data_IF_716429387919
#
_entry.id   IF_716429387919
#
_cell.length_a   1.000
_cell.length_b   1.000
_cell.length_c   1.000
_cell.angle_alpha   90.00
_cell.angle_beta   90.00
_cell.angle_gamma   90.00
#
_symmetry.space_group_name_H-M   'P 1'
#
loop_
_entity.id
_entity.type
_entity.pdbx_description
1 polymer ?
#
# COMPACT_ATOMS: atom_id res chain seq x y z
N UNK A 1 -39.49 -26.09 42.95
CA UNK A 1 -40.78 -25.44 41.84
C UNK A 1 -39.72 -24.66 41.24
N UNK A 2 -39.43 -24.67 40.07
CA UNK A 2 -40.39 -25.98 38.38
C UNK A 2 -39.73 -25.71 37.45
N UNK A 3 -38.73 -26.66 37.42
CA UNK A 3 -39.13 -27.99 36.54
C UNK A 3 -39.57 -27.68 35.26
N UNK A 4 -38.80 -28.31 34.01
CA UNK A 4 -39.31 -28.69 32.71
C UNK A 4 -38.38 -28.50 31.56
N UNK A 5 -37.67 -29.06 30.51
CA UNK A 5 -37.98 -30.67 30.40
C UNK A 5 -36.81 -31.16 29.40
N UNK A 6 -36.01 -31.57 29.84
CA UNK A 6 -35.26 -32.38 28.29
C UNK A 6 -36.37 -33.17 27.72
N UNK A 7 -36.11 -33.33 26.12
CA UNK A 7 -37.52 -33.95 25.55
C UNK A 7 -36.22 -34.58 24.49
N UNK A 8 -35.94 -36.20 25.19
CA UNK A 8 -35.63 -37.16 24.27
C UNK A 8 -36.40 -37.23 23.00
N UNK A 9 -36.16 -37.14 21.86
CA UNK A 9 -36.82 -37.85 20.62
C UNK A 9 -36.03 -38.76 19.28
N UNK A 10 -36.91 -40.02 19.63
CA UNK A 10 -36.06 -41.35 19.45
C UNK A 10 -36.01 -41.59 17.35
N UNK A 11 -35.16 -42.19 17.17
CA UNK A 11 -34.62 -42.83 15.76
C UNK A 11 -36.21 -43.20 15.24
N UNK A 12 -36.51 -42.51 13.75
CA UNK A 12 -37.30 -42.89 12.94
C UNK A 12 -36.59 -43.43 11.31
N UNK A 13 -36.56 -44.48 11.28
CA UNK A 13 -35.83 -45.26 9.85
C UNK A 13 -36.84 -44.60 8.98
N UNK A 14 -36.66 -43.62 7.88
CA UNK A 14 -37.61 -43.63 6.57
C UNK A 14 -36.50 -43.82 5.51
N UNK A 15 -36.74 -44.77 4.71
CA UNK A 15 -36.27 -44.98 3.55
C UNK A 15 -36.01 -43.85 2.72
N UNK A 16 -35.44 -43.12 2.01
CA UNK A 16 -35.35 -42.48 0.68
C UNK A 16 -34.49 -43.08 -0.28
N UNK A 17 -34.56 -43.51 -1.92
CA UNK A 17 -34.05 -43.99 -2.80
C UNK A 17 -32.54 -43.18 -2.99
N UNK A 18 -31.42 -43.74 -3.46
CA UNK A 18 -30.63 -43.46 -4.30
C UNK A 18 -31.09 -43.38 -5.16
N UNK A 19 -31.15 -42.49 -6.38
CA UNK A 19 -31.00 -42.58 -7.74
C UNK A 19 -29.93 -42.16 -8.11
N UNK A 20 -29.24 -43.27 -8.61
CA UNK A 20 -27.78 -43.39 -9.56
C UNK A 20 -28.28 -42.27 -10.98
N UNK A 21 -26.97 -41.88 -11.43
CA UNK A 21 -27.39 -41.85 -12.72
C UNK A 21 -26.62 -42.65 -13.83
N UNK A 22 -27.00 -43.57 -14.81
CA UNK A 22 -26.33 -44.70 -15.83
C UNK A 22 -25.00 -44.22 -16.28
N UNK A 23 -24.21 -45.34 -16.15
CA UNK A 23 -23.22 -45.59 -17.13
C UNK A 23 -23.83 -45.76 -18.38
N UNK A 24 -22.64 -44.85 -18.99
CA UNK A 24 -23.09 -45.10 -20.60
C UNK A 24 -21.34 -45.69 -21.01
N UNK A 25 -21.58 -46.99 -21.56
CA UNK A 25 -20.41 -47.93 -21.78
C UNK A 25 -20.24 -46.59 -23.35
N UNK A 26 -18.83 -46.48 -23.59
CA UNK A 26 -18.48 -46.48 -25.10
C UNK A 26 -16.98 -47.06 -24.72
N UNK A 27 -16.55 -48.66 -25.24
CA UNK A 27 -15.31 -49.27 -25.26
C UNK A 27 -15.35 -48.92 -27.00
N UNK A 28 -14.21 -49.07 -27.60
CA UNK A 28 -12.91 -49.24 -27.35
C UNK A 28 -11.96 -48.75 -28.62
N UNK A 29 -10.90 -49.26 -28.88
CA UNK A 29 -9.64 -48.75 -29.80
C UNK A 29 -9.39 -47.50 -30.53
N UNK A 30 -8.38 -47.14 -30.86
CA UNK A 30 -7.62 -47.50 -31.20
C UNK A 30 -5.67 -46.68 -30.48
N UNK A 31 -4.63 -47.79 -30.07
CA UNK A 31 -3.47 -47.57 -30.19
C UNK A 31 -2.62 -46.29 -30.11
N UNK A 32 -1.37 -46.41 -29.25
CA UNK A 32 -0.39 -46.07 -29.36
C UNK A 32 0.39 -44.62 -29.44
N UNK A 33 1.04 -43.84 -28.40
CA UNK A 33 2.17 -43.61 -28.15
C UNK A 33 2.41 -43.27 -26.81
N UNK A 34 3.23 -44.00 -26.38
CA UNK A 34 4.23 -43.27 -25.24
C UNK A 34 5.78 -43.27 -25.88
N UNK A 35 6.01 -41.95 -25.32
CA UNK A 35 7.69 -42.58 -24.67
C UNK A 35 8.06 -41.06 -24.79
N UNK A 36 9.20 -40.14 -23.28
CA UNK A 36 10.01 -39.64 -23.23
C UNK A 36 10.15 -38.66 -23.91
N UNK A 37 10.49 -37.09 -23.02
CA UNK A 37 11.55 -36.16 -23.63
C UNK A 37 12.40 -36.17 -22.42
N UNK A 38 13.88 -36.49 -22.68
CA UNK A 38 15.02 -36.85 -21.83
C UNK A 38 15.70 -36.43 -23.32
N UNK A 39 16.50 -35.35 -23.13
CA UNK A 39 17.76 -35.41 -23.90
C UNK A 39 18.76 -34.02 -23.00
N UNK A 40 19.43 -34.91 -22.52
CA UNK A 40 21.00 -34.92 -22.22
C UNK A 40 21.86 -33.85 -23.02
N UNK A 41 22.94 -33.35 -22.24
CA UNK A 41 24.54 -32.60 -21.94
C UNK A 41 25.47 -33.92 -22.30
N UNK A 42 25.79 -33.35 -24.00
CA UNK A 42 27.13 -33.65 -23.79
C UNK A 42 27.93 -33.43 -25.09
N UNK A 43 29.10 -33.26 -24.54
CA UNK A 43 30.32 -32.17 -25.19
C UNK A 43 31.42 -33.58 -25.60
N UNK A 44 32.03 -32.75 -26.66
CA UNK A 44 33.39 -33.39 -27.53
C UNK A 44 33.19 -34.12 -29.15
N UNK A 45 33.90 -33.21 -29.80
CA UNK A 45 35.02 -33.03 -30.13
C UNK A 45 35.43 -32.63 -31.75
N UNK A 46 36.55 -31.83 -32.13
CA UNK A 46 37.14 -31.66 -33.41
C UNK A 46 37.43 -32.01 -34.36
N UNK A 47 37.61 -31.02 -35.54
CA UNK A 47 38.76 -30.99 -36.73
C UNK A 47 38.09 -31.17 -38.01
N UNK A 48 37.76 -30.74 -38.57
CA UNK A 48 38.07 -30.99 -40.71
C UNK A 48 37.94 -29.57 -41.08
N UNK A 49 38.69 -28.37 -41.87
CA UNK A 49 38.79 -27.74 -42.90
C UNK A 49 37.72 -27.23 -43.93
N UNK A 50 37.22 -26.50 -44.15
CA UNK A 50 37.75 -26.00 -45.41
C UNK A 50 37.19 -24.12 -45.83
N UNK A 51 38.07 -23.74 -46.44
CA UNK A 51 38.25 -22.21 -46.15
C UNK A 51 37.12 -21.57 -47.55
N UNK A 52 36.65 -20.63 -47.27
CA UNK A 52 35.92 -19.80 -48.51
C UNK A 52 36.09 -18.67 -47.38
N UNK A 53 37.01 -17.57 -48.36
CA UNK A 53 36.95 -16.01 -48.78
C UNK A 53 36.05 -15.74 -49.16
N UNK A 54 35.29 -14.95 -48.80
CA UNK A 54 35.06 -13.40 -49.51
C UNK A 54 33.99 -12.46 -48.54
N UNK A 55 34.72 -11.36 -48.37
CA UNK A 55 33.95 -10.11 -48.46
C UNK A 55 33.67 -9.43 -46.55
N UNK A 56 34.28 -8.57 -46.06
CA UNK A 56 33.84 -7.89 -44.89
C UNK A 56 32.68 -6.98 -45.19
N UNK A 57 31.73 -6.90 -44.62
CA UNK A 57 30.81 -6.18 -44.29
C UNK A 57 30.65 -6.32 -42.77
N UNK A 58 31.83 -5.23 -42.26
CA UNK A 58 31.65 -4.29 -40.31
C UNK A 58 30.02 -3.84 -40.17
N UNK A 59 29.79 -5.15 -39.39
CA UNK A 59 28.74 -4.91 -38.74
C UNK A 59 29.03 -4.25 -37.34
N UNK A 60 29.18 -2.79 -36.72
CA UNK A 60 29.76 -2.87 -35.49
C UNK A 60 28.37 -3.35 -34.89
N UNK A 61 28.94 -3.88 -33.89
CA UNK A 61 28.30 -4.69 -32.45
C UNK A 61 28.07 -3.09 -31.99
N UNK A 62 27.19 -3.13 -30.97
CA UNK A 62 26.52 -2.53 -29.95
C UNK A 62 27.37 -2.29 -28.34
N UNK A 63 28.49 -1.67 -28.54
CA UNK A 63 29.11 -1.67 -27.18
C UNK A 63 28.47 -1.90 -25.81
N UNK A 64 29.17 -3.34 -25.41
CA UNK A 64 28.60 -3.86 -24.08
C UNK A 64 28.66 -2.98 -22.97
N UNK A 65 27.16 -1.96 -22.37
CA UNK A 65 27.16 -1.09 -21.80
C UNK A 65 27.55 -1.82 -20.17
N UNK A 66 28.75 -1.38 -19.66
CA UNK A 66 29.07 -1.77 -18.16
C UNK A 66 27.95 -1.20 -17.67
N UNK A 67 27.60 -2.40 -16.87
CA UNK A 67 26.52 -2.11 -15.66
C UNK A 67 26.86 -1.05 -14.90
N UNK A 68 26.39 0.13 -14.61
CA UNK A 68 26.58 1.04 -13.73
C UNK A 68 26.85 0.37 -12.17
N UNK A 69 28.02 0.29 -11.26
CA UNK A 69 28.27 -0.02 -10.02
C UNK A 69 26.72 0.48 -8.87
N UNK A 70 25.93 0.63 -8.80
CA UNK A 70 24.91 0.65 -8.05
C UNK A 70 25.75 1.16 -6.51
N UNK A 71 25.65 2.51 -6.32
CA UNK A 71 26.20 3.11 -4.83
C UNK A 71 25.50 2.38 -4.36
N UNK A 72 25.84 1.73 -2.79
CA UNK A 72 25.46 1.62 -1.75
C UNK A 72 25.71 2.56 -0.66
N UNK A 73 24.59 3.30 -0.28
CA UNK A 73 25.27 4.02 0.63
C UNK A 73 25.00 3.09 2.44
N UNK A 74 26.63 3.88 3.10
CA UNK A 74 27.14 3.16 4.36
C UNK A 74 26.60 3.77 5.44
N UNK A 75 25.93 3.51 6.19
CA UNK A 75 25.04 3.94 7.43
C UNK A 75 26.61 3.58 8.60
N UNK A 76 26.95 4.66 9.15
CA UNK A 76 28.11 4.53 10.17
C UNK A 76 27.82 3.63 11.67
N UNK A 77 28.53 2.69 11.60
CA UNK A 77 27.98 1.85 12.38
C UNK A 77 27.46 2.26 14.16
N UNK A 78 28.72 3.55 14.32
CA UNK A 78 28.60 3.38 15.60
C UNK A 78 26.79 4.57 15.47
N UNK A 79 26.69 5.33 14.37
CA UNK A 79 25.73 5.80 14.38
C UNK A 79 24.05 5.10 14.21
N UNK A 80 24.48 4.24 13.53
CA UNK A 80 23.18 3.12 13.55
C UNK A 80 23.18 2.41 15.14
N UNK A 81 24.54 1.88 15.86
CA UNK A 81 23.81 1.71 17.25
C UNK A 81 23.31 2.75 17.98
N UNK A 82 23.52 4.04 18.20
CA UNK A 82 22.81 5.37 18.98
C UNK A 82 21.44 5.39 18.53
N UNK A 83 21.47 4.88 17.27
CA UNK A 83 19.75 5.51 17.00
C UNK A 83 18.90 3.69 17.50
N UNK A 84 19.54 3.06 17.23
CA UNK A 84 18.41 1.19 17.61
C UNK A 84 18.36 1.37 19.01
N UNK A 85 19.28 1.77 20.00
CA UNK A 85 19.25 2.09 21.63
C UNK A 85 18.61 3.11 21.63
N UNK A 86 18.43 4.06 21.16
CA UNK A 86 17.58 5.64 21.48
C UNK A 86 16.51 5.39 21.27
N UNK A 87 15.89 4.28 19.70
CA UNK A 87 14.29 3.65 19.53
C UNK A 87 13.91 2.43 20.47
N UNK A 88 15.17 1.67 21.15
CA UNK A 88 14.58 0.79 22.88
C UNK A 88 14.21 1.62 23.56
N UNK A 89 14.66 2.55 23.70
CA UNK A 89 14.83 3.44 25.07
C UNK A 89 13.48 4.44 25.12
N UNK A 90 12.88 4.03 23.97
CA UNK A 90 11.31 4.67 24.20
C UNK A 90 10.38 4.18 24.70
N UNK A 91 9.77 4.79 25.34
CA UNK A 91 8.46 3.76 26.35
C UNK A 91 7.54 2.90 25.85
N UNK A 92 7.09 3.02 24.68
CA UNK A 92 6.51 2.22 23.78
C UNK A 92 7.48 0.78 23.76
N UNK A 93 8.30 0.73 23.23
CA UNK A 93 9.60 -0.34 22.55
C UNK A 93 9.57 -0.92 24.52
N UNK A 94 9.80 -0.12 25.15
CA UNK A 94 9.94 -1.00 26.62
C UNK A 94 8.76 -1.67 26.94
N UNK A 95 7.40 -1.28 26.94
CA UNK A 95 6.66 -1.50 27.11
C UNK A 95 5.89 -3.43 26.51
N UNK A 96 6.18 -2.92 25.06
CA UNK A 96 5.87 -3.83 24.07
C UNK A 96 7.06 -5.63 24.25
N UNK A 97 8.29 -5.00 24.86
CA UNK A 97 9.29 -5.89 25.26
C UNK A 97 9.06 -6.67 26.30
N UNK A 98 8.32 -6.08 27.63
CA UNK A 98 7.76 -6.68 28.65
C UNK A 98 6.38 -6.94 28.88
N UNK A 99 5.35 -6.72 27.82
CA UNK A 99 4.33 -8.14 27.54
C UNK A 99 4.77 -9.46 26.99
N UNK A 100 4.40 -10.46 28.07
CA UNK A 100 4.40 -11.75 27.42
C UNK A 100 3.37 -12.19 26.54
N UNK A 101 4.03 -13.25 25.81
CA UNK A 101 2.99 -13.52 24.67
C UNK A 101 2.17 -14.72 25.55
N UNK A 102 0.90 -14.78 24.75
CA UNK A 102 -0.14 -15.70 25.40
C UNK A 102 -0.54 -16.68 24.48
N UNK A 103 -0.55 -17.86 24.38
CA UNK A 103 -0.98 -18.83 23.31
C UNK A 103 -2.46 -18.75 23.40
N UNK A 104 -2.85 -18.69 22.15
CA UNK A 104 -4.68 -18.39 21.72
C UNK A 104 -4.87 -19.79 20.82
N UNK A 105 -5.01 -21.29 22.22
CA UNK A 105 -5.24 -22.60 21.01
C UNK A 105 -6.48 -22.35 20.15
N UNK A 106 -7.40 -21.39 20.30
CA UNK A 106 -8.53 -21.54 19.29
C UNK A 106 -8.52 -20.61 17.96
N UNK A 107 -7.03 -20.02 17.97
CA UNK A 107 -6.52 -19.47 16.48
C UNK A 107 -6.31 -20.81 15.76
N UNK A 108 -5.33 -21.86 16.18
CA UNK A 108 -4.78 -23.26 15.46
C UNK A 108 -6.05 -23.56 15.29
N UNK A 109 -7.38 -23.79 16.35
CA UNK A 109 -8.12 -25.06 15.93
C UNK A 109 -9.11 -24.59 14.70
N UNK A 110 -9.19 -22.86 15.01
CA UNK A 110 -9.80 -22.38 13.04
C UNK A 110 -9.29 -22.90 11.60
N UNK A 111 -7.51 -22.00 12.03
CA UNK A 111 -6.94 -22.97 11.09
C UNK A 111 -7.22 -24.95 11.01
N UNK A 112 -6.81 -25.67 11.93
CA UNK A 112 -6.83 -26.91 11.54
C UNK A 112 -8.35 -27.75 11.01
N UNK A 113 -9.43 -26.63 11.30
CA UNK A 113 -10.49 -27.27 10.83
C UNK A 113 -10.64 -26.54 9.67
N UNK A 114 -10.47 -25.76 9.27
CA UNK A 114 -10.29 -25.30 7.75
C UNK A 114 -9.51 -25.94 6.62
N UNK A 115 -8.24 -26.50 7.28
CA UNK A 115 -7.23 -27.31 6.51
C UNK A 115 -8.39 -28.54 6.01
N UNK A 116 -8.76 -29.01 7.22
CA UNK A 116 -9.71 -30.31 7.35
C UNK A 116 -10.45 -30.54 6.35
N UNK A 117 -11.01 -29.65 6.19
CA UNK A 117 -12.76 -29.01 5.52
C UNK A 117 -11.99 -28.98 4.10
N UNK A 118 -10.96 -27.80 3.52
CA UNK A 118 -11.22 -27.48 2.73
C UNK A 118 -9.91 -28.69 1.64
N UNK A 119 -10.67 -29.43 1.11
CA UNK A 119 -10.26 -30.18 -0.24
C UNK A 119 -9.59 -29.89 -1.48
N UNK A 120 -10.06 -28.35 -1.58
CA UNK A 120 -8.90 -28.29 -2.55
C UNK A 120 -7.63 -27.30 -2.18
N UNK A 121 -7.26 -27.58 -0.97
CA UNK A 121 -5.69 -27.56 -0.59
C UNK A 121 -5.19 -28.57 -1.19
N UNK A 122 -5.79 -29.46 -0.73
CA UNK A 122 -4.71 -31.16 -1.07
C UNK A 122 -4.89 -31.58 -2.63
N UNK A 123 -6.09 -30.90 -3.22
CA UNK A 123 -6.29 -31.20 -5.10
C UNK A 123 -5.39 -30.55 -5.35
N UNK A 124 -5.56 -29.04 -5.06
CA UNK A 124 -5.09 -28.04 -6.29
C UNK A 124 -3.28 -28.34 -6.37
N UNK A 125 -2.82 -28.53 -8.04
CA UNK A 125 -1.90 -29.10 -8.43
C UNK A 125 -0.63 -27.96 -7.94
N UNK A 126 -0.75 -26.67 -7.70
CA UNK A 126 0.22 -26.26 -7.18
C UNK A 126 0.50 -25.73 -5.90
N UNK A 127 -0.24 -26.93 -5.05
CA UNK A 127 -0.06 -27.16 -3.16
C UNK A 127 0.17 -28.93 -3.57
N UNK A 128 0.59 -29.59 -3.86
CA UNK A 128 0.85 -30.68 -4.65
C UNK A 128 2.10 -30.85 -3.33
N UNK A 129 3.15 -30.52 -3.24
CA UNK A 129 4.37 -30.41 -2.92
C UNK A 129 3.55 -29.77 -1.29
N UNK A 130 3.97 -31.21 -0.41
CA UNK A 130 4.37 -30.95 0.82
C UNK A 130 4.72 -29.80 1.81
N UNK A 131 6.16 -29.63 1.62
CA UNK A 131 6.56 -28.63 1.91
C UNK A 131 6.29 -27.13 2.02
N UNK A 132 5.63 -26.94 0.06
CA UNK A 132 4.70 -25.79 0.21
C UNK A 132 3.49 -25.66 0.65
N UNK A 133 2.90 -26.66 0.84
CA UNK A 133 1.18 -26.61 1.86
C UNK A 133 1.67 -26.83 2.93
N UNK A 134 2.94 -27.39 3.82
CA UNK A 134 3.13 -26.62 4.89
C UNK A 134 3.28 -25.52 5.65
N UNK A 135 4.16 -25.02 4.76
CA UNK A 135 5.00 -23.76 4.64
C UNK A 135 3.19 -22.76 4.84
N UNK A 136 3.03 -22.40 3.59
CA UNK A 136 1.81 -21.89 3.56
C UNK A 136 0.17 -21.95 5.00
N UNK A 137 0.14 -22.98 5.18
CA UNK A 137 -0.28 -23.33 6.39
C UNK A 137 -0.01 -22.52 7.64
N UNK A 138 1.46 -22.88 7.65
CA UNK A 138 2.19 -22.10 9.06
C UNK A 138 2.19 -20.72 8.64
N UNK A 139 2.15 -19.85 7.58
CA UNK A 139 1.87 -18.45 7.52
C UNK A 139 0.23 -18.37 7.89
N UNK A 140 -0.88 -19.58 7.13
CA UNK A 140 -1.77 -18.93 8.84
C UNK A 140 -1.77 -18.98 9.67
N UNK A 141 -1.15 -19.70 10.28
CA UNK A 141 -1.15 -20.07 11.64
C UNK A 141 -0.45 -19.37 12.46
N UNK A 142 1.00 -18.22 11.81
CA UNK A 142 1.45 -17.08 12.20
C UNK A 142 0.77 -15.84 12.02
N UNK A 143 0.26 -15.90 10.94
CA UNK A 143 -0.29 -14.19 10.72
C UNK A 143 -1.58 -14.33 11.52
N UNK A 144 -2.81 -15.43 10.96
CA UNK A 144 -3.95 -15.51 12.08
C UNK A 144 -4.40 -15.63 13.27
N UNK A 145 -2.81 -16.34 13.90
CA UNK A 145 -3.04 -17.06 15.21
C UNK A 145 -2.19 -15.49 15.92
N UNK A 146 -2.09 -14.41 14.96
CA UNK A 146 -1.52 -13.76 15.81
C UNK A 146 -0.28 -13.82 16.65
N UNK A 147 0.67 -14.53 16.05
CA UNK A 147 1.80 -15.73 17.02
C UNK A 147 3.13 -14.71 15.79
N UNK A 148 2.86 -13.86 15.03
CA UNK A 148 4.20 -13.05 14.27
C UNK A 148 3.97 -11.15 14.23
N UNK A 149 4.85 -11.10 14.09
CA UNK A 149 4.88 -9.39 14.10
C UNK A 149 4.59 -9.45 12.25
N UNK A 150 4.18 -8.45 12.03
CA UNK A 150 4.00 -8.22 10.68
C UNK A 150 4.42 -6.58 10.17
N UNK A 151 5.75 -7.00 9.41
CA UNK A 151 6.54 -5.55 8.77
C UNK A 151 6.33 -5.23 7.41
N UNK A 152 5.09 -4.27 7.14
CA UNK A 152 5.21 -4.44 5.71
C UNK A 152 5.78 -3.72 5.29
N UNK A 153 6.50 -3.55 4.25
CA UNK A 153 7.36 -2.50 3.17
C UNK A 153 7.09 -2.14 1.72
N UNK A 154 6.86 -1.07 1.49
CA UNK A 154 6.58 -0.93 0.39
C UNK A 154 7.78 0.82 -0.36
N UNK A 155 8.43 0.61 -1.45
CA UNK A 155 9.04 1.43 -1.87
C UNK A 155 8.88 1.92 -3.28
N UNK A 156 9.08 3.31 -2.96
CA UNK A 156 8.25 3.85 -4.82
C UNK A 156 10.04 4.64 -4.96
N UNK A 157 9.99 4.33 -6.51
CA UNK A 157 10.80 5.05 -7.47
C UNK A 157 10.66 5.73 -8.17
N UNK A 158 11.72 6.84 -8.86
CA UNK A 158 10.85 7.83 -10.17
C UNK A 158 11.23 6.60 -11.38
N UNK A 159 10.13 7.25 -12.05
CA UNK A 159 9.40 6.00 -13.37
C UNK A 159 10.52 6.25 -14.61
N UNK A 160 11.34 7.58 -14.39
CA UNK A 160 12.62 7.87 -15.58
C UNK A 160 13.72 7.15 -15.18
N UNK A 161 13.66 6.83 -13.63
CA UNK A 161 15.35 5.89 -13.41
C UNK A 161 14.96 5.64 -12.03
N UNK A 162 14.57 4.20 -12.05
CA UNK A 162 14.24 3.32 -11.05
C UNK A 162 15.07 3.30 -10.15
N UNK A 163 16.48 3.62 -10.28
CA UNK A 163 17.36 3.52 -9.34
C UNK A 163 17.33 4.87 -8.35
N UNK A 164 16.16 5.82 -8.42
CA UNK A 164 16.00 6.97 -7.75
C UNK A 164 14.58 7.07 -6.98
N UNK A 165 15.20 6.50 -5.51
CA UNK A 165 14.01 5.94 -4.70
C UNK A 165 13.15 7.52 -4.10
N UNK A 166 12.23 7.56 -4.14
CA UNK A 166 11.42 8.55 -4.02
C UNK A 166 10.84 8.57 -2.01
N UNK A 167 9.97 7.35 -2.18
CA UNK A 167 9.30 7.28 -1.20
C UNK A 167 9.83 6.21 -0.14
N UNK A 168 9.47 5.45 1.49
CA UNK A 168 9.18 4.48 1.58
C UNK A 168 8.51 4.57 2.45
N UNK A 169 7.20 3.46 2.33
CA UNK A 169 6.30 3.07 3.43
C UNK A 169 6.59 2.05 4.07
N UNK A 170 5.89 2.01 5.28
CA UNK A 170 6.14 1.14 6.04
C UNK A 170 4.99 0.87 7.16
N UNK A 171 4.14 0.01 6.94
CA UNK A 171 3.27 -0.44 8.16
C UNK A 171 3.28 -1.76 9.02
N UNK A 172 2.91 -1.74 10.20
CA UNK A 172 3.58 -2.62 11.25
C UNK A 172 2.34 -2.75 12.03
N UNK A 173 2.31 -4.31 12.11
CA UNK A 173 1.15 -4.84 13.31
C UNK A 173 2.06 -5.88 13.84
N UNK A 174 2.14 -5.23 15.52
CA UNK A 174 2.65 -5.80 16.41
C UNK A 174 1.40 -6.63 17.11
N UNK A 175 1.16 -7.49 17.35
CA UNK A 175 -0.05 -8.34 17.77
C UNK A 175 0.37 -8.22 19.84
N UNK A 176 1.96 -8.10 20.27
CA UNK A 176 2.11 -8.10 21.30
C UNK A 176 1.07 -7.67 22.83
N UNK A 177 0.35 -6.24 22.35
CA UNK A 177 -0.09 -5.09 22.95
C UNK A 177 -1.74 -5.26 23.11
N UNK A 178 -1.95 -6.14 22.10
CA UNK A 178 -3.40 -6.33 20.84
C UNK A 178 -3.84 -7.77 20.56
N UNK A 179 -3.42 -8.82 21.43
CA UNK A 179 -3.85 -10.22 21.07
C UNK A 179 -4.96 -10.09 20.89
N UNK A 180 -6.46 -10.02 21.79
CA UNK A 180 -7.40 -10.11 21.82
C UNK A 180 -8.56 -8.74 21.12
N UNK A 181 -7.66 -7.86 20.35
CA UNK A 181 -8.54 -6.59 19.66
C UNK A 181 -9.33 -7.74 18.25
N UNK A 182 -10.74 -6.71 18.60
CA UNK A 182 -11.57 -6.82 17.91
C UNK A 182 -11.01 -6.15 16.48
N UNK A 183 -10.29 -5.23 16.63
CA UNK A 183 -10.34 -4.14 15.64
C UNK A 183 -8.47 -3.66 15.61
N UNK A 184 -7.52 -4.40 14.84
CA UNK A 184 -6.38 -4.69 15.46
C UNK A 184 -5.75 -2.45 14.76
N UNK A 185 -4.82 -2.20 15.87
CA UNK A 185 -4.35 -1.15 15.27
C UNK A 185 -2.93 -1.06 14.58
N UNK A 186 -2.55 -0.56 13.99
CA UNK A 186 -1.53 -0.43 12.94
C UNK A 186 -0.72 0.59 12.60
N UNK A 187 0.63 0.90 13.19
CA UNK A 187 1.46 1.28 12.91
C UNK A 187 1.87 1.83 11.43
N UNK A 188 2.17 2.82 11.24
CA UNK A 188 1.85 3.66 10.00
C UNK A 188 3.08 4.22 9.62
N UNK A 189 3.90 4.47 8.54
CA UNK A 189 4.91 5.69 8.82
C UNK A 189 5.01 5.30 6.78
N UNK A 190 5.37 7.34 6.59
CA UNK A 190 5.13 7.28 5.24
C UNK A 190 7.03 8.53 4.79
N UNK A 191 7.67 8.04 4.40
CA UNK A 191 9.10 8.67 4.40
C UNK A 191 8.87 9.06 3.25
N UNK A 192 9.29 11.04 2.61
CA UNK A 192 9.35 11.49 1.25
C UNK A 192 10.94 11.63 1.02
N UNK A 193 11.53 11.07 0.25
CA UNK A 193 13.35 11.33 0.37
C UNK A 193 13.68 12.57 -0.30
N UNK A 194 13.86 13.40 0.71
CA UNK A 194 14.48 14.51 0.52
C UNK A 194 14.87 15.39 -0.59
N UNK A 195 16.07 14.61 -0.75
CA UNK A 195 16.95 14.54 -2.23
C UNK A 195 16.20 14.61 -3.36
N UNK A 196 15.14 14.24 -3.07
CA UNK A 196 14.20 13.73 -4.23
C UNK A 196 12.45 14.31 -4.62
N UNK A 197 12.28 15.16 -3.64
CA UNK A 197 11.02 15.74 -3.88
C UNK A 197 10.38 16.32 -4.85
N UNK A 198 11.06 16.62 -5.33
CA UNK A 198 11.27 17.77 -6.87
C UNK A 198 10.89 15.91 -7.77
N UNK A 199 10.75 14.99 -7.81
CA UNK A 199 10.83 13.96 -8.93
C UNK A 199 9.36 13.15 -8.88
N UNK A 200 8.43 13.46 -9.21
CA UNK A 200 7.47 13.21 -9.27
C UNK A 200 7.20 12.01 -10.19
N UNK A 201 6.15 11.30 -9.88
CA UNK A 201 5.46 10.43 -10.60
C UNK A 201 4.38 11.04 -11.60
N UNK A 202 3.76 10.50 -12.79
CA UNK A 202 2.69 11.26 -13.16
C UNK A 202 2.50 10.91 -14.40
N UNK A 203 3.66 10.51 -15.38
CA UNK A 203 3.43 9.73 -16.71
C UNK A 203 2.80 8.60 -17.19
N UNK A 204 3.06 7.51 -16.21
CA UNK A 204 2.55 6.04 -16.41
C UNK A 204 2.11 5.78 -15.30
N UNK A 205 2.10 6.26 -14.04
CA UNK A 205 1.75 5.93 -12.35
C UNK A 205 1.35 7.11 -11.76
N UNK A 206 -0.13 7.43 -11.68
CA UNK A 206 -0.80 8.51 -10.41
C UNK A 206 0.25 9.15 -9.55
N UNK A 207 0.01 10.32 -9.93
CA UNK A 207 1.08 11.47 -8.32
C UNK A 207 0.35 11.13 -7.32
N UNK A 208 0.66 10.48 -6.52
CA UNK A 208 0.03 9.88 -5.00
C UNK A 208 0.93 10.48 -4.14
N UNK A 209 2.14 10.70 -3.78
CA UNK A 209 3.25 10.75 -2.82
C UNK A 209 2.54 12.13 -1.59
N UNK A 210 2.07 12.84 -2.26
CA UNK A 210 1.14 13.92 -1.40
C UNK A 210 -0.25 13.37 -0.62
N UNK A 211 -0.67 12.40 -0.53
CA UNK A 211 -2.31 11.84 -0.44
C UNK A 211 -1.71 10.74 0.34
N UNK A 212 -1.15 10.79 1.30
CA UNK A 212 -0.74 9.94 2.54
C UNK A 212 -2.00 9.45 3.60
N UNK A 213 -3.06 8.52 3.69
CA UNK A 213 -4.03 8.03 4.49
C UNK A 213 -3.46 8.37 5.98
N UNK A 214 -2.35 8.16 6.33
CA UNK A 214 -1.89 7.75 7.80
C UNK A 214 -1.52 9.12 8.02
N UNK A 215 -2.07 10.41 7.73
CA UNK A 215 -1.68 11.38 8.39
C UNK A 215 -0.74 12.77 8.08
N UNK A 216 0.05 12.24 8.30
CA UNK A 216 1.97 12.72 8.35
C UNK A 216 2.73 11.98 7.62
N UNK A 217 2.94 12.65 6.49
CA UNK A 217 4.74 12.43 5.46
C UNK A 217 5.92 13.29 6.40
N UNK A 218 6.41 12.05 6.64
CA UNK A 218 8.00 12.26 7.06
C UNK A 218 8.95 12.80 6.42
N UNK A 219 9.63 14.14 5.69
CA UNK A 219 10.60 14.52 5.29
C UNK A 219 12.08 14.15 5.32
N UNK A 220 13.10 13.09 5.28
CA UNK A 220 14.10 12.72 5.33
C UNK A 220 15.09 12.93 4.32
N UNK A 221 16.63 12.89 4.64
CA UNK A 221 17.69 12.61 3.63
C UNK A 221 18.08 11.30 3.60
N UNK A 222 18.08 10.61 2.37
CA UNK A 222 18.39 9.18 2.18
C UNK A 222 19.29 8.46 3.29
N UNK A 223 20.12 9.36 3.91
CA UNK A 223 21.17 8.67 4.99
C UNK A 223 20.01 8.88 6.42
N UNK A 224 19.22 9.49 6.70
CA UNK A 224 18.22 9.41 7.99
C UNK A 224 17.48 8.34 7.95
N UNK A 225 16.62 8.82 6.31
CA UNK A 225 15.92 7.48 6.21
C UNK A 225 16.17 6.01 6.18
N UNK A 226 17.81 5.95 5.54
CA UNK A 226 17.70 4.54 5.89
C UNK A 226 18.51 4.29 6.92
N UNK A 227 19.15 5.19 8.01
CA UNK A 227 19.34 5.05 9.22
C UNK A 227 18.32 4.53 10.18
N UNK A 228 17.29 5.37 10.05
CA UNK A 228 15.81 5.09 10.76
C UNK A 228 15.47 3.45 10.12
N UNK A 229 15.22 3.30 9.06
CA UNK A 229 14.46 2.18 8.14
C UNK A 229 15.28 1.12 8.97
N UNK A 230 17.09 1.18 9.20
CA UNK A 230 17.57 0.06 9.92
C UNK A 230 17.21 -0.10 11.37
N UNK A 231 17.01 0.86 12.12
CA UNK A 231 16.75 0.73 13.60
C UNK A 231 15.76 0.00 13.93
N UNK A 232 14.68 0.10 12.78
CA UNK A 232 12.80 -0.34 12.97
C UNK A 232 13.89 -1.92 12.53
N UNK A 233 14.18 -2.53 11.38
CA UNK A 233 14.83 -3.58 11.17
C UNK A 233 15.77 -4.36 12.52
N UNK A 234 16.41 -3.68 12.53
CA UNK A 234 17.34 -4.02 13.82
C UNK A 234 16.31 -4.40 15.46
N UNK A 235 15.57 -3.44 15.45
CA UNK A 235 14.76 -4.13 16.60
C UNK A 235 13.46 -5.30 16.42
N UNK A 236 12.96 -4.86 14.94
CA UNK A 236 11.88 -5.94 15.15
C UNK A 236 12.39 -7.53 14.28
N UNK A 237 13.64 -7.51 13.83
CA UNK A 237 14.20 -8.80 13.14
C UNK A 237 15.59 -9.48 14.01
N UNK A 238 16.38 -8.44 14.65
CA UNK A 238 17.81 -9.17 15.11
C UNK A 238 17.21 -9.03 16.78
N UNK A 239 16.49 -8.26 17.22
CA UNK A 239 16.24 -8.26 18.76
C UNK A 239 15.09 -8.54 19.55
N UNK A 240 14.17 -9.14 18.82
CA UNK A 240 12.95 -10.08 19.67
C UNK A 240 13.16 -10.79 20.81
N UNK A 241 12.57 -9.42 21.80
CA UNK A 241 13.34 -10.58 23.29
C UNK A 241 12.52 -11.69 23.71
N UNK A 242 11.44 -11.79 22.72
CA UNK A 242 10.38 -12.73 23.05
C UNK A 242 10.60 -13.53 21.71
N UNK A 243 10.15 -15.03 21.83
CA UNK A 243 9.92 -16.23 21.20
C UNK A 243 9.44 -15.54 20.19
N UNK A 244 8.55 -14.40 19.70
CA UNK A 244 7.53 -14.06 18.63
C UNK A 244 8.50 -13.27 16.98
N UNK A 245 8.42 -14.37 16.47
CA UNK A 245 8.29 -14.20 14.97
C UNK A 245 8.54 -12.80 14.41
N UNK A 246 9.30 -12.60 13.20
CA UNK A 246 8.54 -11.44 12.72
C UNK A 246 8.92 -11.60 11.06
N UNK A 247 7.83 -11.62 10.47
CA UNK A 247 7.88 -11.14 8.85
C UNK A 247 7.67 -9.98 8.08
N UNK A 248 8.65 -10.42 7.12
CA UNK A 248 8.80 -9.15 6.23
C UNK A 248 7.49 -9.63 4.66
N UNK A 249 6.57 -8.19 5.13
CA UNK A 249 5.58 -8.32 4.25
C UNK A 249 5.72 -7.43 2.93
N UNK A 250 5.24 -7.74 2.13
CA UNK A 250 5.35 -7.38 0.90
C UNK A 250 4.69 -7.75 -0.40
N UNK A 251 4.52 -6.63 -1.39
CA UNK A 251 3.60 -7.23 -2.77
C UNK A 251 5.18 -7.06 -3.93
N UNK A 252 5.41 -8.08 -3.85
CA UNK A 252 6.78 -8.27 -5.00
C UNK A 252 8.13 -7.76 -4.30
N UNK A 253 8.47 -8.24 -3.07
CA UNK A 253 9.50 -7.86 -1.83
C UNK A 253 10.50 -7.73 -2.41
N UNK A 254 11.12 -8.41 -3.34
CA UNK A 254 12.73 -8.48 -3.96
C UNK A 254 12.97 -7.21 -4.30
N UNK A 255 12.00 -6.10 -5.15
CA UNK A 255 12.15 -5.02 -5.52
C UNK A 255 12.19 -4.38 -4.76
N UNK A 256 11.79 -4.42 -3.36
CA UNK A 256 11.92 -3.43 -2.31
C UNK A 256 12.92 -3.37 -1.29
N UNK A 257 13.44 -4.90 -1.24
CA UNK A 257 14.46 -5.28 -0.32
C UNK A 257 15.69 -4.48 -1.38
N UNK A 258 15.88 -4.33 -2.27
CA UNK A 258 17.03 -4.08 -3.25
C UNK A 258 17.17 -3.08 -3.05
N UNK A 259 15.62 -2.06 -3.04
CA UNK A 259 15.53 -0.64 -2.77
C UNK A 259 16.53 -0.09 -1.36
N UNK A 260 16.06 -0.76 -0.70
CA UNK A 260 16.28 -0.31 0.73
C UNK A 260 17.73 -0.78 0.97
N UNK A 261 18.25 -2.39 0.72
CA UNK A 261 19.73 -2.33 0.39
C UNK A 261 20.65 -0.58 -0.04
N UNK A 262 20.17 -0.10 -1.11
CA UNK A 262 20.85 0.68 -1.72
C UNK A 262 20.89 1.47 -1.07
N UNK A 263 20.27 1.90 0.75
CA UNK A 263 20.34 2.89 1.14
C UNK A 263 20.82 2.70 2.26
N UNK A 264 21.57 1.34 2.16
CA UNK A 264 22.25 0.98 3.58
C UNK A 264 21.96 0.08 4.83
N UNK A 265 20.37 -0.01 4.25
CA UNK A 265 19.52 -1.11 5.00
C UNK A 265 20.04 -2.46 5.00
N UNK A 266 20.41 -2.85 6.21
CA UNK A 266 20.77 -4.94 6.23
C UNK A 266 19.69 -5.37 6.67
N UNK A 267 19.37 -6.69 6.15
CA UNK A 267 18.06 -7.51 6.67
C UNK A 267 19.18 -8.75 7.25
N UNK A 268 18.17 -9.34 8.26
CA UNK A 268 18.90 -10.52 8.87
C UNK A 268 19.23 -11.80 7.52
N UNK A 269 20.00 -12.87 7.76
CA UNK A 269 19.61 -13.95 6.88
C UNK A 269 19.07 -15.26 6.88
N UNK A 270 18.58 -14.84 8.13
CA UNK A 270 17.41 -16.17 7.96
C UNK A 270 15.57 -15.02 8.15
N UNK A 271 15.90 -13.83 6.90
CA UNK A 271 14.63 -13.42 6.86
C UNK A 271 13.36 -13.62 6.97
N UNK A 272 12.37 -14.36 7.46
CA UNK A 272 11.08 -14.78 7.32
C UNK A 272 10.49 -13.26 6.27
N UNK A 273 9.41 -14.48 5.23
CA UNK A 273 9.00 -13.07 4.05
C UNK A 273 7.37 -13.67 3.83
N UNK A 274 6.83 -12.95 3.21
CA UNK A 274 5.29 -12.97 3.43
C UNK A 274 5.38 -12.32 2.35
N UNK A 275 5.26 -12.56 0.95
CA UNK A 275 4.79 -12.27 -0.46
C UNK A 275 3.27 -12.34 -0.25
N UNK A 276 2.71 -11.41 -0.91
CA UNK A 276 1.20 -11.64 -1.57
C UNK A 276 0.77 -11.76 -2.59
N UNK A 277 1.91 -11.39 -3.38
CA UNK A 277 2.05 -12.11 -5.08
C UNK A 277 2.23 -13.47 -5.09
N UNK A 278 3.32 -13.81 -4.17
CA UNK A 278 3.52 -15.34 -4.11
C UNK A 278 2.62 -16.26 -3.56
N UNK A 279 1.81 -15.67 -2.18
CA UNK A 279 0.76 -16.00 -1.89
C UNK A 279 -0.65 -16.49 -2.66
N UNK A 280 -0.79 -15.34 -3.26
CA UNK A 280 -2.22 -15.57 -4.46
C UNK A 280 -1.21 -16.75 -4.99
N UNK A 281 -0.55 -16.50 -5.89
CA UNK A 281 0.10 -17.37 -6.81
C UNK A 281 0.23 -19.01 -6.41
N UNK A 282 -0.23 -19.19 -5.01
CA UNK A 282 0.28 -20.53 -4.75
C UNK A 282 -0.74 -21.43 -4.49
N UNK A 283 -2.45 -20.47 -4.77
CA UNK A 283 -3.82 -20.98 -5.13
C UNK A 283 -4.08 -21.05 -6.64
N UNK A 284 -4.27 -19.69 -6.56
CA UNK A 284 -5.18 -18.96 -8.07
C UNK A 284 -4.08 -19.53 -9.21
N UNK A 285 -2.76 -19.48 -9.11
CA UNK A 285 -2.00 -19.96 -10.04
C UNK A 285 -1.47 -18.26 -11.10
N UNK A 286 -2.28 -16.83 -10.35
CA UNK A 286 -2.20 -15.79 -11.14
C UNK A 286 -0.29 -15.18 -10.49
N UNK A 287 0.72 -15.51 -11.54
CA UNK A 287 1.73 -14.46 -11.08
C UNK A 287 1.60 -13.05 -11.61
N UNK A 288 2.35 -11.89 -10.47
CA UNK A 288 2.35 -10.50 -10.61
C UNK A 288 0.89 -9.81 -11.06
N UNK A 289 -0.19 -10.64 -9.86
CA UNK A 289 -1.08 -9.61 -9.80
C UNK A 289 -0.94 -8.19 -8.90
N UNK A 290 -1.40 -7.27 -9.82
CA UNK A 290 -1.28 -6.12 -9.40
C UNK A 290 -1.94 -5.72 -7.79
N UNK A 291 -1.28 -4.78 -7.15
CA UNK A 291 -1.70 -4.43 -5.51
C UNK A 291 -3.28 -4.30 -5.78
N UNK A 292 -3.70 -3.20 -6.44
CA UNK A 292 -5.24 -2.79 -6.53
C UNK A 292 -5.99 -3.84 -7.36
N UNK A 293 -5.38 -4.45 -7.80
CA UNK A 293 -6.24 -6.06 -8.46
C UNK A 293 -6.55 -7.25 -7.35
N UNK A 294 -5.28 -7.10 -7.04
CA UNK A 294 -5.61 -7.99 -5.36
C UNK A 294 -6.38 -7.56 -4.49
N UNK A 295 -6.41 -6.59 -3.76
CA UNK A 295 -7.42 -5.70 -2.58
C UNK A 295 -8.81 -5.84 -3.51
N UNK A 296 -9.07 -5.23 -4.79
CA UNK A 296 -10.37 -5.95 -5.34
C UNK A 296 -11.28 -7.02 -5.23
N UNK A 297 -9.98 -8.42 -5.72
CA UNK A 297 -10.41 -9.53 -5.08
C UNK A 297 -10.96 -10.02 -4.16
N UNK A 298 -10.17 -9.22 -2.64
CA UNK A 298 -10.98 -9.59 -1.70
C UNK A 298 -11.72 -8.55 -1.08
N UNK A 299 -11.94 -7.49 -2.13
CA UNK A 299 -13.18 -6.07 -1.42
C UNK A 299 -12.79 -5.86 -0.65
N UNK A 300 -11.60 -5.41 -0.63
CA UNK A 300 -10.19 -4.53 0.38
C UNK A 300 -10.91 -2.85 -0.24
N UNK A 301 -11.24 -1.79 0.45
CA UNK A 301 -11.98 -0.49 -0.20
C UNK A 301 -10.33 0.30 -0.31
N UNK A 302 -9.96 0.76 -0.95
CA UNK A 302 -8.95 1.50 -1.40
C UNK A 302 -8.45 2.40 -2.19
N UNK A 303 -8.08 3.61 -1.40
CA UNK A 303 -7.43 4.99 -2.01
C UNK A 303 -5.79 5.54 -1.71
N UNK A 304 -5.91 6.20 -3.36
CA UNK A 304 -4.43 6.66 -3.50
C UNK A 304 -3.26 5.15 -3.17
N UNK A 305 -3.04 4.46 -4.08
CA UNK A 305 -2.35 3.60 -4.31
C UNK A 305 -1.36 4.41 -5.16
N UNK A 306 -0.22 4.10 -5.21
CA UNK A 306 0.81 5.02 -5.24
C UNK A 306 1.48 6.09 -4.20
N UNK A 307 1.65 5.65 -3.37
CA UNK A 307 1.60 6.00 -2.12
C UNK A 307 2.38 5.00 -1.40
N UNK A 308 3.80 5.08 -0.86
CA UNK A 308 4.72 4.22 -0.26
C UNK A 308 4.01 3.75 0.84
N UNK A 309 3.55 4.48 1.65
CA UNK A 309 2.60 4.81 2.89
C UNK A 309 1.12 3.82 2.59
N UNK A 310 0.57 3.92 2.05
CA UNK A 310 -0.49 3.40 1.79
C UNK A 310 -0.30 2.33 1.32
N UNK A 311 0.29 2.32 0.14
CA UNK A 311 1.04 0.66 -0.56
C UNK A 311 1.15 -0.11 0.82
N UNK A 312 1.98 -0.01 1.57
CA UNK A 312 2.64 -0.84 2.65
C UNK A 312 1.30 -0.99 3.35
N UNK A 313 0.36 -0.43 3.85
CA UNK A 313 -0.79 -0.60 4.69
C UNK A 313 -1.37 -1.80 3.93
N UNK A 314 -1.69 -1.84 2.92
CA UNK A 314 -3.17 -2.06 2.17
C UNK A 314 -2.21 -3.59 1.52
N UNK A 315 -1.22 -3.61 1.40
CA UNK A 315 -0.11 -4.65 1.16
C UNK A 315 -0.43 -5.60 2.55
N UNK A 316 -0.03 -5.04 4.05
CA UNK A 316 -0.55 -6.04 5.19
C UNK A 316 -1.86 -6.20 5.44
N UNK A 317 -2.42 -5.50 5.02
CA UNK A 317 -4.30 -5.92 5.09
C UNK A 317 -4.78 -7.16 4.53
N UNK A 318 -3.78 -7.01 3.13
CA UNK A 318 -4.00 -7.67 2.10
C UNK A 318 -3.47 -9.32 2.68
N UNK A 319 -2.13 -9.23 3.33
CA UNK A 319 -1.67 -10.53 3.94
C UNK A 319 -2.54 -10.67 5.00
N UNK A 320 -3.04 -10.46 5.43
CA UNK A 320 -3.80 -10.62 6.75
C UNK A 320 -4.98 -11.20 6.46
N UNK A 321 -5.97 -10.74 5.54
CA UNK A 321 -6.86 -11.42 4.62
C UNK A 321 -6.69 -12.63 3.78
N UNK A 322 -5.33 -12.92 3.07
CA UNK A 322 -5.39 -13.95 2.82
C UNK A 322 -4.95 -14.79 3.24
N UNK A 323 -4.78 -14.39 5.06
CA UNK A 323 -4.17 -15.54 5.80
C UNK A 323 -4.90 -16.12 6.89
N UNK A 324 -6.57 -15.31 6.61
CA UNK A 324 -7.60 -15.85 7.30
C UNK A 324 -8.78 -16.99 6.98
N UNK A 325 -8.71 -17.86 7.58
CA UNK A 325 -9.61 -19.10 6.78
C UNK A 325 -11.08 -18.47 6.07
N UNK A 326 -11.93 -17.53 7.35
CA UNK A 326 -13.28 -17.46 6.91
C UNK A 326 -12.57 -15.96 5.45
N UNK A 327 -11.81 -15.45 5.40
CA UNK A 327 -11.76 -14.63 3.99
C UNK A 327 -11.37 -15.71 2.86
N UNK A 328 -10.51 -16.48 3.37
CA UNK A 328 -9.95 -17.39 1.89
C UNK A 328 -11.39 -18.30 1.81
N UNK A 329 -12.06 -19.05 2.41
CA UNK A 329 -13.28 -19.54 2.11
C UNK A 329 -14.44 -17.99 1.51
N UNK A 330 -14.80 -16.77 2.11
CA UNK A 330 -15.71 -15.96 1.77
C UNK A 330 -15.10 -15.68 0.54
N UNK A 331 -14.20 -15.23 -0.38
CA UNK A 331 -13.39 -14.93 -1.64
C UNK A 331 -13.46 -16.10 -2.41
N UNK A 332 -13.16 -17.35 -1.84
CA UNK A 332 -12.94 -18.61 -2.87
C UNK A 332 -11.68 -18.22 -3.57
N UNK A 333 -10.73 -18.32 -2.54
CA UNK A 333 -9.27 -17.91 -2.83
C UNK A 333 -8.62 -19.88 -2.98
N UNK A 334 -9.03 -20.35 -2.86
CA UNK A 334 -8.46 -21.77 -2.62
C UNK A 334 -9.00 -22.31 -4.21
N UNK A 335 -10.30 -21.77 -5.07
CA UNK A 335 -10.65 -22.67 -5.76
C UNK A 335 -9.65 -22.51 -6.88
N UNK A 336 -9.39 -23.21 -8.05
CA UNK A 336 -8.84 -22.99 -9.00
C UNK A 336 -9.50 -22.40 -10.53
N UNK A 337 -9.07 -20.71 -10.51
CA UNK A 337 -9.86 -20.56 -11.48
C UNK A 337 -9.46 -20.61 -12.70
N UNK A 338 -10.02 -21.33 -13.84
CA UNK A 338 -9.53 -21.51 -14.96
C UNK A 338 -9.68 -20.14 -15.62
N UNK A 339 -9.15 -20.12 -16.50
CA UNK A 339 -9.34 -18.30 -17.05
C UNK A 339 -10.60 -18.60 -17.84
N UNK A 340 -11.52 -17.87 -17.97
CA UNK A 340 -12.55 -17.52 -18.62
C UNK A 340 -12.32 -16.37 -19.39
N UNK A 341 -11.96 -16.24 -20.45
CA UNK A 341 -11.78 -15.39 -21.59
C UNK A 341 -11.03 -15.58 -22.73
N UNK A 342 -10.99 -14.73 -23.47
CA UNK A 342 -9.92 -14.63 -24.66
C UNK A 342 -8.85 -14.45 -24.58
N UNK A 343 -8.05 -15.43 -24.69
CA UNK A 343 -6.61 -14.84 -24.25
C UNK A 343 -6.02 -13.63 -25.72
N UNK A 344 -5.43 -12.73 -24.66
CA UNK A 344 -4.87 -11.55 -25.76
C UNK A 344 -3.36 -11.90 -26.24
N UNK A 345 -3.30 -11.30 -27.01
CA UNK A 345 -2.16 -11.59 -27.55
C UNK A 345 -1.03 -10.43 -27.20
N UNK A 346 -0.12 -10.44 -27.66
CA UNK A 346 1.11 -9.44 -26.95
C UNK A 346 0.53 -7.97 -27.38
N UNK A 347 0.51 -7.89 -28.55
CA UNK A 347 0.15 -7.06 -29.11
C UNK A 347 -1.33 -6.20 -28.70
N UNK A 348 -2.48 -7.37 -28.58
CA UNK A 348 -3.48 -6.54 -28.24
C UNK A 348 -3.86 -5.86 -26.43
N UNK A 349 -2.63 -6.66 -25.72
CA UNK A 349 -2.04 -6.12 -24.14
C UNK A 349 -1.20 -5.08 -24.42
N UNK A 350 -0.71 -4.87 -25.49
CA UNK A 350 0.34 -3.27 -25.71
C UNK A 350 -0.65 -2.56 -26.14
N UNK A 351 -1.55 -2.36 -26.97
CA UNK A 351 -2.88 -1.49 -27.72
C UNK A 351 -3.33 -1.01 -26.20
N UNK A 352 -4.04 -1.67 -25.62
CA UNK A 352 -4.98 -1.60 -24.43
C UNK A 352 -4.38 -0.81 -23.20
N UNK A 353 -2.67 -0.81 -23.67
CA UNK A 353 -2.38 -0.41 -22.28
C UNK A 353 -1.56 1.27 -22.82
N UNK A 354 -0.93 1.51 -24.10
CA UNK A 354 -1.79 2.42 -25.37
C UNK A 354 -2.51 2.94 -24.76
N UNK A 355 -4.33 2.77 -25.31
CA UNK A 355 -5.17 3.38 -25.20
C UNK A 355 -5.43 4.14 -23.76
N UNK A 356 -5.13 2.95 -22.94
CA UNK A 356 -5.31 3.91 -21.23
C UNK A 356 -4.44 4.87 -21.09
N UNK A 357 -2.96 4.71 -21.58
CA UNK A 357 -2.24 5.79 -21.53
C UNK A 357 -2.83 7.60 -22.00
N UNK A 358 -2.73 7.15 -23.18
CA UNK A 358 -3.90 7.91 -24.33
C UNK A 358 -4.95 8.57 -23.27
N UNK A 359 -6.04 7.59 -22.72
CA UNK A 359 -7.09 8.28 -21.97
C UNK A 359 -6.74 8.94 -20.83
N UNK A 360 -5.80 8.54 -20.03
CA UNK A 360 -4.88 9.35 -18.83
C UNK A 360 -4.54 10.69 -19.45
N UNK A 361 -3.79 10.90 -20.57
CA UNK A 361 -3.10 12.16 -20.47
C UNK A 361 -4.28 13.18 -21.04
N UNK A 362 -5.33 12.67 -21.67
CA UNK A 362 -6.18 13.47 -22.23
C UNK A 362 -6.95 13.95 -20.83
N UNK A 363 -7.67 13.23 -20.09
CA UNK A 363 -8.11 13.39 -18.74
C UNK A 363 -7.15 14.55 -18.12
N UNK A 364 -5.92 14.22 -18.15
CA UNK A 364 -4.59 15.45 -17.11
C UNK A 364 -4.94 16.41 -18.06
N UNK A 365 -5.28 16.75 -19.40
CA UNK A 365 -4.88 18.11 -20.32
C UNK A 365 -6.33 18.86 -19.73
N UNK A 366 -7.21 18.04 -19.98
CA UNK A 366 -8.86 18.28 -19.79
C UNK A 366 -9.03 19.14 -18.14
N UNK A 367 -8.21 18.31 -17.44
CA UNK A 367 -8.29 18.69 -15.74
C UNK A 367 -7.19 20.38 -15.53
N UNK A 368 -6.51 20.05 -16.25
CA UNK A 368 -5.28 21.66 -16.54
C UNK A 368 -6.22 22.59 -17.02
N UNK A 369 -6.98 22.29 -18.45
CA UNK A 369 -7.88 23.45 -18.87
C UNK A 369 -8.43 23.79 -18.31
N UNK A 370 -9.44 22.97 -17.70
CA UNK A 370 -9.91 23.44 -16.58
C UNK A 370 -9.93 24.50 -15.61
N UNK A 371 -8.63 24.05 -14.92
CA UNK A 371 -8.20 25.13 -13.61
C UNK A 371 -8.04 26.23 -14.35
N UNK A 372 -7.41 26.28 -15.60
CA UNK A 372 -6.69 27.62 -16.39
C UNK A 372 -8.45 28.55 -16.46
N UNK A 373 -9.16 27.83 -17.02
CA UNK A 373 -10.56 28.51 -17.45
C UNK A 373 -11.11 29.06 -15.79
N UNK A 374 -11.32 27.84 -14.40
CA UNK A 374 -11.91 28.54 -13.13
C UNK A 374 -11.18 29.41 -12.60
N UNK A 375 -9.57 29.74 -12.65
CA UNK A 375 -8.51 30.67 -12.95
C UNK A 375 -8.58 31.85 -13.59
N UNK A 376 -9.43 31.99 -14.99
CA UNK A 376 -9.18 33.33 -15.14
C UNK A 376 -10.53 33.76 -15.29
N UNK A 377 -11.60 33.19 -14.46
CA UNK A 377 -13.09 33.57 -14.55
C UNK A 377 -12.78 34.15 -12.92
N UNK A 378 -11.75 34.14 -12.10
CA UNK A 378 -11.67 34.88 -11.11
C UNK A 378 -11.26 36.53 -10.72
N UNK A 379 -9.96 36.54 -12.27
CA UNK A 379 -9.41 37.51 -12.59
C UNK A 379 -10.49 38.70 -13.48
N UNK A 380 -11.06 38.15 -13.98
CA UNK A 380 -12.16 38.66 -15.09
C UNK A 380 -13.17 39.47 -14.12
N UNK A 381 -13.61 38.78 -13.23
CA UNK A 381 -14.54 39.61 -12.43
C UNK A 381 -14.24 40.77 -11.45
N UNK A 382 -12.62 41.13 -11.65
CA UNK A 382 -12.32 42.56 -10.72
C UNK A 382 -11.07 43.43 -12.01
N UNK A 383 -11.85 43.20 -13.34
CA UNK A 383 -11.94 43.86 -14.45
C UNK A 383 -13.13 44.78 -14.49
N UNK A 384 -14.66 44.35 -14.65
CA UNK A 384 -15.65 44.96 -15.33
C UNK A 384 -16.46 46.17 -13.86
N UNK A 385 -15.18 46.99 -13.38
CA UNK A 385 -15.82 48.12 -12.65
C UNK A 385 -15.21 49.22 -13.07
N UNK A 386 -14.31 49.36 -13.88
CA UNK A 386 -13.92 50.68 -14.71
C UNK A 386 -14.51 50.84 -16.07
N UNK A 387 -15.31 51.45 -16.28
CA UNK A 387 -15.73 52.83 -17.44
C UNK A 387 -17.24 52.78 -17.59
N UNK A 388 -17.45 54.21 -17.44
CA UNK A 388 -18.89 54.28 -17.99
C UNK A 388 -19.63 55.32 -17.34
N UNK A 389 -18.88 57.03 -17.56
CA UNK A 389 -19.21 58.15 -17.96
C UNK A 389 -17.97 59.22 -18.39
N UNK A 390 -17.74 59.83 -19.43
CA UNK A 390 -16.79 60.57 -20.10
C UNK A 390 -17.75 61.48 -20.34
N UNK A 391 -17.42 62.66 -19.66
CA UNK A 391 -17.44 64.51 -20.96
C UNK A 391 -18.63 65.00 -20.51
N UNK A 392 -18.54 65.86 -19.49
CA UNK A 392 -18.77 67.33 -19.68
C UNK A 392 -18.20 68.67 -18.60
N UNK A 393 -17.18 69.97 -18.82
CA UNK A 393 -17.58 71.01 -18.58
C UNK A 393 -16.47 71.50 -17.17
N UNK A 394 -15.32 72.09 -17.84
CA UNK A 394 -14.72 72.71 -16.86
C UNK A 394 -15.65 74.20 -16.53
N UNK A 395 -15.68 74.32 -15.43
CA UNK A 395 -15.96 76.11 -14.82
C UNK A 395 -16.08 75.60 -13.25
N UNK A 396 -14.68 76.42 -12.86
CA UNK A 396 -14.59 77.72 -12.20
C UNK A 396 -15.12 78.08 -10.33
N UNK A 397 -14.69 78.02 -9.76
CA UNK A 397 -14.79 79.25 -8.86
C UNK A 397 -15.20 79.11 -7.29
N UNK A 398 -14.38 79.21 -6.42
CA UNK A 398 -14.99 79.09 -4.41
C UNK A 398 -15.06 78.33 -3.73
N UNK A 399 -14.02 78.24 -2.68
CA UNK A 399 -14.15 79.03 -1.83
C UNK A 399 -14.88 78.69 -0.64
N UNK A 400 -14.19 78.88 0.85
CA UNK A 400 -14.85 79.09 2.19
C UNK A 400 -15.23 77.87 3.02
N UNK A 401 -14.41 77.05 3.66
CA UNK A 401 -14.12 77.46 5.23
C UNK A 401 -15.08 77.34 6.48
N UNK A 402 -14.83 76.40 7.06
CA UNK A 402 -15.61 76.84 8.76
C UNK A 402 -16.88 76.06 9.08
N UNK A 403 -17.04 75.31 9.65
CA UNK A 403 -16.63 74.79 11.25
C UNK A 403 -16.82 74.15 11.83
N UNK A 404 -16.96 73.49 13.05
CA UNK A 404 -17.55 72.68 14.07
C UNK A 404 -18.12 73.53 15.24
N UNK A 405 -19.22 73.28 15.98
CA UNK A 405 -19.75 72.73 17.40
C UNK A 405 -20.37 72.01 17.33
N UNK A 406 -20.05 71.17 18.31
CA UNK A 406 -20.16 70.26 19.89
C UNK A 406 -21.28 70.41 20.58
N UNK A 407 -22.25 69.30 21.25
CA UNK A 407 -22.46 69.34 22.39
C UNK A 407 -23.85 69.56 22.50
N UNK A 408 -24.47 68.74 23.34
CA UNK A 408 -24.33 67.72 24.43
C UNK A 408 -26.29 67.66 25.03
N UNK A 409 -25.97 66.35 24.90
CA UNK A 409 -27.12 65.78 26.52
C UNK A 409 -28.63 65.95 25.85
N UNK A 410 -29.59 64.88 26.81
CA UNK A 410 -29.81 64.16 27.60
C UNK A 410 -31.01 63.59 28.06
N UNK A 411 -31.32 62.44 28.37
CA UNK A 411 -32.23 61.95 28.88
C UNK A 411 -33.84 61.92 28.66
N UNK A 412 -34.28 60.62 28.03
CA UNK A 412 -35.61 60.71 28.18
C UNK A 412 -35.97 58.72 28.07
N UNK A 413 -36.85 58.45 29.20
CA UNK A 413 -36.84 56.88 29.81
C UNK A 413 -38.01 55.91 28.38
N UNK A 414 -37.55 54.74 29.07
CA UNK A 414 -37.99 53.36 28.30
C UNK A 414 -39.47 53.53 28.05
N UNK A 415 -39.72 52.35 26.76
CA UNK A 415 -40.39 51.06 26.93
C UNK A 415 -40.64 50.17 25.37
N UNK A 416 -39.76 49.15 25.31
CA UNK A 416 -39.83 48.13 24.85
C UNK A 416 -40.92 48.34 23.24
N UNK A 417 -40.01 47.46 22.38
CA UNK A 417 -40.05 46.33 21.30
C UNK A 417 -41.10 46.36 20.16
N UNK A 418 -40.67 47.11 19.30
CA UNK A 418 -40.76 46.69 17.45
C UNK A 418 -39.73 46.17 17.39
N UNK A 419 -39.95 44.91 16.82
CA UNK A 419 -39.88 44.07 15.70
C UNK A 419 -39.56 44.74 14.12
N UNK A 420 -37.98 44.69 13.83
CA UNK A 420 -37.81 44.72 12.44
C UNK A 420 -36.39 44.78 11.92
N UNK A 421 -36.44 43.49 10.86
CA UNK A 421 -35.60 43.27 10.35
C UNK A 421 -34.12 43.82 10.33
N UNK A 422 -32.96 43.50 10.68
CA UNK A 422 -31.84 44.17 10.30
C UNK A 422 -30.36 43.21 9.70
N UNK A 423 -30.51 43.57 8.10
CA UNK A 423 -28.93 42.75 8.17
C UNK A 423 -27.92 41.61 8.36
N UNK A 424 -28.23 40.89 7.91
CA UNK A 424 -27.14 39.58 7.85
C UNK A 424 -26.03 39.88 7.05
N UNK A 425 -24.79 39.61 7.56
CA UNK A 425 -24.00 40.07 6.72
C UNK A 425 -23.78 38.77 5.80
N UNK A 426 -23.36 38.74 4.98
CA UNK A 426 -22.82 37.87 3.33
C UNK A 426 -21.72 36.98 4.02
N UNK A 427 -21.25 35.36 4.82
CA UNK A 427 -20.21 35.17 4.71
C UNK A 427 -19.83 34.90 3.80
N UNK A 428 -18.86 35.63 3.02
CA UNK A 428 -17.97 34.68 1.96
C UNK A 428 -17.72 32.87 2.43
N UNK A 429 -18.34 32.05 1.77
CA UNK A 429 -18.01 30.96 2.12
C UNK A 429 -16.85 30.60 1.08
N UNK A 430 -15.40 30.77 1.36
CA UNK A 430 -14.26 30.17 1.23
C UNK A 430 -14.99 28.56 0.91
N UNK A 431 -14.81 28.05 -0.59
CA UNK A 431 -14.99 26.65 -1.07
C UNK A 431 -13.64 26.06 -0.90
N UNK A 432 -13.77 25.60 0.27
CA UNK A 432 -12.31 24.85 0.51
C UNK A 432 -12.52 23.65 0.05
N UNK A 433 -12.24 23.27 -1.07
CA UNK A 433 -11.55 22.13 -1.22
C UNK A 433 -10.96 21.39 -0.18
N UNK A 434 -11.39 20.04 -0.05
CA UNK A 434 -10.70 19.43 0.72
C UNK A 434 -9.03 18.81 -0.11
N UNK A 435 -8.39 19.59 -0.18
CA UNK A 435 -7.14 18.94 -0.66
C UNK A 435 -7.17 17.54 0.25
N UNK A 436 -6.88 16.46 -0.55
CA UNK A 436 -6.45 14.89 0.90
C UNK A 436 -5.13 15.01 0.64
N UNK A 437 -4.51 16.03 0.97
CA UNK A 437 -2.74 16.19 0.92
C UNK A 437 -2.79 16.19 2.30
N UNK A 438 -1.48 15.26 2.43
CA UNK A 438 -1.06 14.89 3.66
C UNK A 438 -0.25 15.88 4.74
N UNK A 439 -0.07 16.09 5.86
CA UNK A 439 0.71 17.23 6.48
C UNK A 439 2.28 16.45 5.89
N UNK A 440 2.98 17.23 5.57
CA UNK A 440 4.89 17.28 5.72
C UNK A 440 5.33 17.54 6.70
N UNK A 441 6.16 17.08 7.27
CA UNK A 441 6.81 17.43 8.21
C UNK A 441 8.67 17.02 8.29
N UNK A 442 9.58 18.25 8.50
CA UNK A 442 10.63 18.06 7.81
C UNK A 442 11.76 17.38 8.98
N UNK A 443 12.10 16.03 9.05
CA UNK A 443 13.04 15.39 9.96
C UNK A 443 14.14 15.50 9.60
N UNK A 444 15.37 15.94 10.74
CA UNK A 444 16.64 16.32 10.51
C UNK A 444 17.30 14.93 10.84
N UNK A 445 16.80 14.39 11.82
CA UNK A 445 17.62 12.94 12.40
C UNK A 445 16.75 11.78 12.66
N UNK A 446 17.28 10.53 12.21
CA UNK A 446 16.14 9.59 12.56
C UNK A 446 16.40 9.46 14.05
N UNK A 447 16.66 9.78 15.24
CA UNK A 447 16.73 9.86 16.55
C UNK A 447 15.23 10.89 16.72
N UNK A 448 15.29 11.99 15.81
CA UNK A 448 13.84 13.02 15.68
C UNK A 448 12.94 12.13 15.37
N UNK A 449 13.09 11.64 14.34
CA UNK A 449 11.97 10.63 13.80
C UNK A 449 11.28 9.35 14.66
N UNK A 450 11.80 9.07 15.72
CA UNK A 450 11.83 7.82 16.46
C UNK A 450 10.85 8.77 17.98
N UNK A 451 11.50 9.49 17.81
CA UNK A 451 10.50 10.78 18.51
C UNK A 451 9.20 11.12 18.60
N UNK A 452 9.23 11.72 17.17
CA UNK A 452 8.17 12.16 16.62
C UNK A 452 7.05 10.99 16.30
N UNK A 453 7.37 10.17 15.73
CA UNK A 453 6.59 8.70 15.67
C UNK A 453 6.27 7.96 16.72
N UNK A 454 6.95 7.37 17.60
CA UNK A 454 7.09 6.89 18.68
C UNK A 454 6.75 7.84 19.91
N UNK A 455 6.45 8.93 20.10
CA UNK A 455 6.89 9.76 21.41
C UNK A 455 5.05 9.91 21.13
N UNK A 456 3.99 9.78 20.68
CA UNK A 456 2.62 10.59 20.46
C UNK A 456 1.56 8.92 21.33
N UNK A 457 2.01 8.94 22.48
CA UNK A 457 0.12 8.21 22.78
C UNK A 457 -0.01 8.56 24.18
N UNK A 458 0.10 9.39 24.72
CA UNK A 458 0.00 10.53 26.12
C UNK A 458 -0.79 11.86 25.62
N UNK A 459 -1.74 11.83 24.16
CA UNK A 459 -2.20 13.09 23.69
C UNK A 459 -3.52 12.64 23.08
N UNK A 460 -4.04 11.62 23.28
CA UNK A 460 -5.67 11.89 23.41
C UNK A 460 -6.45 12.91 24.28
N UNK A 461 -6.15 14.30 24.12
CA UNK A 461 -7.29 14.79 24.97
C UNK A 461 -8.70 14.39 25.21
N UNK A 462 -8.74 13.59 25.95
CA UNK A 462 -10.64 13.42 26.42
C UNK A 462 -10.53 15.21 27.33
N UNK A 463 -11.09 16.30 26.23
CA UNK A 463 -11.84 17.17 26.37
C UNK A 463 -13.22 17.29 25.93
#
# INVERSE_FOLDING_TARGET
>A
MSEIREVEMKEAAGHTERRQPRHHEYKDDDHKNKDHYKHHYHKKSNEGQLNFRNRSFERDHPSKVAKRKIQVLEIHQEYRERVSTHLQSLPKFKTLDDIGWLAMPMYDNVVDQYISDNANLTSNPRLTDKTTRNRFIENMRSVYGRKSILFSVDVEAWELDTNIITEIGIAIYDPRDQQVAMIPTFQQIHIRIKENLYKLNGRFVPEHASNFNGGVSYIMTKYEAGSFVQSLVDYYFSKTKQDIGSFLVGHDLPGDIKWLTTLGVKFPSNLSRLDTVHLLALTLGKQGTSLGNALNMVKIPHAFLHNAGNDAYYTLLLAMTLCDPQCRIKFNLDVLRVKEGPILTKEEKLAKKELKRQQRMEAKEKEAKEKVKNGTEEEEEDKDNVSGTLANSIEEVNLSKDEIPTEASGNGDCTKNKIDVVNKPKKKSKKKHPSNIAESIEITTAIDASLKIFSNESSINLE
#
